data_IF_352697060951
#
_entry.id   IF_352697060951
#
_cell.length_a   1.000
_cell.length_b   1.000
_cell.length_c   1.000
_cell.angle_alpha   90.00
_cell.angle_beta   90.00
_cell.angle_gamma   90.00
#
_symmetry.space_group_name_H-M   'P 1'
#
loop_
_entity.id
_entity.type
_entity.pdbx_description
1 polymer ?
#
# COMPACT_ATOMS: atom_id res chain seq x y z
N UNK A 1 -17.59 15.02 3.21
CA UNK A 1 -16.72 14.22 1.89
C UNK A 1 -15.68 15.33 1.57
N UNK A 2 -14.47 14.53 1.05
CA UNK A 2 -13.56 15.68 0.70
C UNK A 2 -12.96 15.17 -0.57
N UNK A 3 -12.95 16.34 -1.28
CA UNK A 3 -12.08 16.62 -2.47
C UNK A 3 -10.83 16.19 -2.70
N UNK A 4 -9.94 15.62 -3.41
CA UNK A 4 -8.55 15.20 -3.13
C UNK A 4 -8.10 14.90 -4.32
N UNK A 5 -7.04 15.54 -4.48
CA UNK A 5 -5.92 15.72 -5.82
C UNK A 5 -4.72 15.44 -5.30
N UNK A 6 -3.81 14.57 -6.25
CA UNK A 6 -2.69 14.17 -6.20
C UNK A 6 -1.82 14.45 -7.42
N UNK A 7 -1.16 15.04 -7.47
CA UNK A 7 0.40 15.48 -8.78
C UNK A 7 1.27 15.29 -8.28
N UNK A 8 2.44 14.17 -9.12
CA UNK A 8 3.96 13.81 -8.22
C UNK A 8 4.55 14.58 -10.04
N UNK A 9 4.82 15.30 -9.38
CA UNK A 9 5.95 16.17 -10.51
C UNK A 9 7.33 15.46 -10.80
N UNK A 10 7.36 14.76 -11.70
CA UNK A 10 9.08 14.20 -11.62
C UNK A 10 10.12 15.24 -12.51
N UNK A 11 10.46 16.43 -12.01
CA UNK A 11 11.08 17.19 -12.48
C UNK A 11 10.66 18.16 -13.88
N UNK A 12 9.56 18.63 -14.09
CA UNK A 12 9.50 19.15 -15.12
C UNK A 12 10.04 20.31 -14.67
N UNK A 13 10.23 21.16 -15.76
CA UNK A 13 10.47 22.76 -15.85
C UNK A 13 8.94 23.37 -14.75
N UNK A 14 9.03 24.84 -14.66
CA UNK A 14 8.14 25.38 -13.66
C UNK A 14 6.79 25.64 -14.61
N UNK A 15 7.28 26.12 -15.95
CA UNK A 15 6.99 26.44 -17.16
C UNK A 15 5.85 25.30 -17.82
N UNK A 16 6.53 23.80 -18.02
CA UNK A 16 6.50 22.31 -18.49
C UNK A 16 4.93 21.71 -17.49
N UNK A 17 5.55 22.00 -16.45
CA UNK A 17 4.59 21.73 -15.36
C UNK A 17 3.09 22.60 -14.99
N UNK A 18 3.57 23.74 -14.76
CA UNK A 18 1.83 24.63 -15.00
C UNK A 18 1.29 24.73 -16.42
N UNK A 19 1.88 24.41 -17.36
CA UNK A 19 0.86 23.98 -18.86
C UNK A 19 0.36 22.55 -18.97
N UNK A 20 0.95 21.59 -18.27
CA UNK A 20 0.43 20.21 -17.89
C UNK A 20 -0.62 20.55 -16.75
N UNK A 21 -0.50 21.00 -15.80
CA UNK A 21 -1.53 21.14 -14.74
C UNK A 21 -2.89 22.33 -15.41
N UNK A 22 -2.49 23.52 -16.42
CA UNK A 22 -3.24 23.44 -17.07
C UNK A 22 -4.52 22.92 -18.38
N UNK A 23 -3.30 21.68 -18.68
CA UNK A 23 -4.40 21.13 -19.60
C UNK A 23 -5.27 19.60 -18.45
N UNK A 24 -4.60 19.50 -17.68
CA UNK A 24 -5.32 18.73 -16.38
C UNK A 24 -6.93 19.54 -15.76
N UNK A 25 -6.42 20.75 -16.07
CA UNK A 25 -7.63 22.02 -15.57
C UNK A 25 -8.95 21.60 -16.64
N UNK A 26 -8.21 21.44 -18.01
CA UNK A 26 -8.85 21.34 -18.87
C UNK A 26 -9.73 20.54 -19.09
N UNK A 27 -9.31 19.47 -18.68
CA UNK A 27 -9.68 17.66 -18.95
C UNK A 27 -10.87 17.85 -17.65
N UNK A 28 -10.58 18.36 -16.61
CA UNK A 28 -11.56 18.47 -15.83
C UNK A 28 -13.41 19.04 -15.97
N UNK A 29 -13.42 19.40 -17.08
CA UNK A 29 -14.60 20.09 -17.81
C UNK A 29 -15.89 19.31 -18.11
N UNK A 30 -14.79 17.76 -18.29
CA UNK A 30 -16.10 16.37 -18.50
C UNK A 30 -16.45 16.15 -17.41
N UNK A 31 -16.43 16.60 -16.35
CA UNK A 31 -17.13 15.86 -14.76
C UNK A 31 -18.39 16.56 -14.62
N UNK A 32 -18.78 15.67 -14.13
CA UNK A 32 -20.50 15.65 -14.42
C UNK A 32 -21.79 16.84 -13.79
N UNK A 33 -20.84 17.09 -12.77
CA UNK A 33 -21.69 17.79 -11.83
C UNK A 33 -20.86 19.44 -11.84
N UNK A 34 -21.28 20.66 -11.94
CA UNK A 34 -20.75 21.69 -12.03
C UNK A 34 -20.07 22.19 -10.74
N UNK A 35 -20.60 21.74 -9.41
CA UNK A 35 -20.01 22.73 -8.17
C UNK A 35 -18.89 21.74 -8.23
N UNK A 36 -18.70 20.18 -9.14
CA UNK A 36 -17.36 19.40 -8.86
C UNK A 36 -16.29 20.01 -9.73
N UNK A 37 -16.99 20.51 -10.84
CA UNK A 37 -16.06 20.87 -12.09
C UNK A 37 -15.37 21.97 -11.48
N UNK A 38 -16.05 23.07 -10.77
CA UNK A 38 -15.45 24.41 -9.93
C UNK A 38 -14.04 23.96 -9.30
N UNK A 39 -14.74 23.28 -7.89
CA UNK A 39 -13.63 22.36 -7.28
C UNK A 39 -12.27 22.00 -7.76
N UNK A 40 -12.56 21.42 -9.11
CA UNK A 40 -11.25 20.76 -10.22
C UNK A 40 -10.62 22.11 -10.50
N UNK A 41 -11.27 23.35 -10.61
CA UNK A 41 -10.85 24.07 -11.53
C UNK A 41 -9.88 25.23 -10.72
N UNK A 42 -10.39 24.89 -9.49
CA UNK A 42 -9.87 26.32 -8.52
C UNK A 42 -8.99 25.20 -8.06
N UNK A 43 -8.62 23.81 -8.13
CA UNK A 43 -7.33 23.41 -7.71
C UNK A 43 -6.19 22.88 -8.83
N UNK A 44 -6.49 22.86 -9.64
CA UNK A 44 -5.26 23.19 -10.73
C UNK A 44 -4.98 24.09 -10.86
N UNK A 45 -5.71 25.43 -10.62
CA UNK A 45 -5.47 27.02 -10.82
C UNK A 45 -4.70 26.95 -9.68
N UNK A 46 -5.34 26.93 -8.49
CA UNK A 46 -3.87 26.52 -7.57
C UNK A 46 -2.73 26.41 -7.29
N UNK A 47 -2.59 24.77 -7.64
CA UNK A 47 -1.42 23.96 -7.93
C UNK A 47 -0.64 24.75 -8.95
N UNK A 48 -1.25 25.17 -10.29
CA UNK A 48 -0.05 25.94 -11.37
C UNK A 48 0.32 27.12 -11.03
N UNK A 49 -0.36 27.88 -9.85
CA UNK A 49 0.18 29.13 -9.21
C UNK A 49 1.29 28.48 -8.27
N UNK A 50 0.93 27.95 -7.59
CA UNK A 50 2.32 26.86 -6.54
C UNK A 50 3.26 26.78 -7.85
N UNK A 51 3.52 25.97 -8.88
CA UNK A 51 4.39 25.58 -9.55
C UNK A 51 5.01 26.18 -10.05
N UNK A 52 4.87 28.01 -10.85
CA UNK A 52 5.47 28.97 -10.90
C UNK A 52 6.17 29.36 -9.77
N UNK A 53 6.19 29.37 -8.67
CA UNK A 53 7.09 29.47 -7.62
C UNK A 53 8.18 28.56 -7.16
N UNK A 54 7.88 27.37 -8.51
CA UNK A 54 9.01 26.30 -7.67
C UNK A 54 10.33 26.47 -8.39
N UNK A 55 11.82 26.11 -8.24
CA UNK A 55 12.62 26.16 -9.01
C UNK A 55 12.53 24.78 -10.01
N UNK A 56 13.25 25.19 -11.50
CA UNK A 56 12.77 24.26 -12.23
C UNK A 56 13.65 22.70 -11.93
N UNK A 57 12.95 21.98 -12.51
CA UNK A 57 13.43 20.52 -12.19
C UNK A 57 13.06 20.32 -10.54
N UNK A 58 12.27 20.74 -10.17
CA UNK A 58 11.45 20.28 -8.87
C UNK A 58 11.11 18.66 -8.49
N UNK A 59 11.38 17.94 -7.75
CA UNK A 59 10.54 16.89 -7.64
C UNK A 59 9.50 17.20 -6.46
N UNK A 60 8.31 16.92 -6.49
CA UNK A 60 7.28 17.31 -5.47
C UNK A 60 5.92 16.50 -5.99
N UNK A 61 4.99 16.61 -4.58
CA UNK A 61 3.93 16.05 -5.01
C UNK A 61 3.08 17.46 -4.67
N UNK A 62 1.87 17.45 -5.17
CA UNK A 62 1.16 18.58 -5.17
C UNK A 62 -0.04 17.77 -4.54
N UNK A 63 -0.38 18.12 -3.30
CA UNK A 63 -1.66 17.35 -2.72
C UNK A 63 -2.76 18.66 -2.44
N UNK A 64 -3.77 18.38 -3.07
CA UNK A 64 -5.31 19.24 -2.74
C UNK A 64 -6.02 18.48 -1.96
N UNK A 65 -7.20 19.03 -1.16
CA UNK A 65 -7.59 19.12 -0.31
C UNK A 65 -9.07 20.15 0.03
N UNK A 66 -9.98 19.65 -0.44
CA UNK A 66 -11.25 20.53 -0.09
C UNK A 66 -12.62 20.12 0.59
N UNK A 67 -12.77 20.43 1.75
CA UNK A 67 -14.11 19.70 2.78
C UNK A 67 -15.55 20.15 1.89
N UNK A 68 -15.88 19.22 0.64
CA UNK A 68 -17.51 19.20 0.25
C UNK A 68 -18.32 19.27 1.49
N UNK A 69 -18.40 19.16 2.34
CA UNK A 69 -19.32 19.39 3.33
C UNK A 69 -19.84 20.46 3.44
N UNK A 70 -19.00 21.67 3.02
CA UNK A 70 -19.24 23.33 3.52
C UNK A 70 -20.10 23.80 1.92
N UNK A 71 -20.14 25.02 2.00
CA UNK A 71 -21.01 25.41 0.85
C UNK A 71 -19.86 26.26 0.68
N UNK A 72 -18.90 26.68 1.21
CA UNK A 72 -17.82 28.07 0.70
C UNK A 72 -16.32 27.07 0.69
N UNK A 73 -16.64 26.41 0.20
CA UNK A 73 -15.07 25.12 0.26
C UNK A 73 -14.32 25.39 -0.55
N UNK A 74 -13.20 26.18 0.14
CA UNK A 74 -11.82 26.66 -0.40
C UNK A 74 -10.88 25.25 -0.08
N UNK A 75 -10.45 25.11 -1.01
CA UNK A 75 -9.63 24.13 -0.81
C UNK A 75 -8.12 24.40 -0.85
N UNK A 76 -7.16 23.79 -0.44
CA UNK A 76 -5.78 24.09 -0.27
C UNK A 76 -5.21 23.27 -0.93
N UNK A 77 -3.42 23.47 -1.51
CA UNK A 77 -2.40 23.02 -2.08
C UNK A 77 -1.32 22.91 -1.01
N UNK A 78 -1.15 21.87 -0.70
CA UNK A 78 0.33 21.57 0.25
C UNK A 78 1.16 20.81 -0.99
N UNK A 79 2.50 21.52 -0.81
CA UNK A 79 3.65 21.24 -2.04
C UNK A 79 4.76 20.42 -1.05
N UNK A 80 4.91 19.15 -1.09
CA UNK A 80 5.48 18.11 -0.02
C UNK A 80 6.56 17.81 -1.23
N UNK A 81 7.81 18.13 -1.40
CA UNK A 81 9.12 17.94 -1.61
C UNK A 81 9.49 16.78 -1.56
N UNK A 82 10.18 16.04 -2.34
CA UNK A 82 10.65 14.57 -2.62
C UNK A 82 12.05 14.76 -1.47
N UNK A 83 12.35 13.79 -0.80
CA UNK A 83 13.83 14.12 -0.18
C UNK A 83 14.75 13.53 -1.58
N UNK A 84 16.02 13.74 -1.17
CA UNK A 84 17.28 12.74 -2.10
C UNK A 84 16.72 11.88 -2.28
N UNK A 85 16.73 10.78 -1.88
CA UNK A 85 16.65 9.11 -1.66
C UNK A 85 15.45 9.30 -3.05
N UNK A 86 14.19 9.62 -2.49
CA UNK A 86 12.72 9.50 -3.22
C UNK A 86 13.32 10.42 -4.71
N UNK A 87 13.93 10.96 -4.90
CA UNK A 87 14.19 11.67 -6.20
C UNK A 87 15.23 10.73 -6.62
N UNK A 88 15.84 10.33 -6.33
CA UNK A 88 16.93 9.01 -6.86
C UNK A 88 16.09 7.84 -7.56
N UNK A 89 15.43 7.72 -6.66
CA UNK A 89 14.56 6.18 -6.91
C UNK A 89 13.63 6.61 -8.14
N UNK A 90 12.62 7.92 -8.48
CA UNK A 90 12.40 8.27 -9.46
C UNK A 90 12.90 8.69 -10.85
N UNK A 91 14.07 9.37 -10.31
CA UNK A 91 14.94 10.24 -11.64
C UNK A 91 15.99 8.87 -12.49
N UNK A 92 16.19 7.97 -11.52
CA UNK A 92 17.41 7.51 -11.97
C UNK A 92 17.22 5.87 -13.01
N UNK A 93 15.69 5.65 -13.15
CA UNK A 93 15.19 4.58 -13.89
C UNK A 93 15.55 3.65 -12.41
N UNK A 94 15.30 3.61 -11.30
CA UNK A 94 15.69 2.51 -10.61
C UNK A 94 14.20 2.06 -9.93
N UNK A 95 13.41 3.13 -9.80
CA UNK A 95 11.57 2.56 -9.39
C UNK A 95 10.83 2.97 -11.39
N UNK A 96 9.89 1.96 -11.67
CA UNK A 96 9.04 2.75 -12.09
C UNK A 96 7.67 2.94 -11.84
N UNK A 97 7.35 4.19 -11.70
CA UNK A 97 6.09 4.65 -10.91
C UNK A 97 4.79 4.45 -12.04
N UNK A 98 4.21 4.11 -11.67
CA UNK A 98 2.60 3.28 -12.12
C UNK A 98 1.38 4.46 -11.92
N UNK A 99 0.54 4.71 -12.88
CA UNK A 99 -0.60 5.59 -12.82
C UNK A 99 -0.62 6.84 -14.32
N UNK A 100 -1.37 7.72 -14.14
CA UNK A 100 -2.04 8.32 -14.94
C UNK A 100 -0.27 9.30 -15.42
N UNK A 101 0.13 9.06 -16.43
CA UNK A 101 1.14 9.93 -17.16
C UNK A 101 0.62 10.80 -17.91
N UNK A 102 1.11 12.24 -17.58
CA UNK A 102 1.48 12.99 -18.13
C UNK A 102 2.84 13.47 -18.91
N UNK A 103 2.83 13.76 -20.20
CA UNK A 103 4.19 14.67 -20.26
C UNK A 103 3.38 16.23 -21.06
N UNK A 104 4.64 16.88 -20.97
CA UNK A 104 4.51 18.47 -21.09
C UNK A 104 3.70 18.70 -22.63
N UNK A 105 2.12 19.18 -22.35
CA UNK A 105 1.89 19.37 -24.01
C UNK A 105 3.06 19.69 -25.15
N UNK A 106 3.83 20.77 -24.95
CA UNK A 106 4.61 21.65 -25.63
C UNK A 106 6.00 20.67 -26.04
N UNK A 107 6.31 19.76 -25.43
CA UNK A 107 7.45 19.12 -25.67
C UNK A 107 6.40 17.07 -24.71
N UNK A 108 5.78 16.93 -26.15
CA UNK A 108 5.67 15.46 -25.98
C UNK A 108 6.53 14.18 -25.88
N UNK A 109 8.32 14.75 -26.67
CA UNK A 109 9.04 14.34 -26.27
C UNK A 109 10.14 13.85 -24.87
N UNK A 110 9.35 15.02 -23.99
CA UNK A 110 10.16 14.81 -22.57
C UNK A 110 10.82 13.82 -22.08
N UNK A 111 11.38 13.57 -21.20
CA UNK A 111 11.86 12.54 -20.12
C UNK A 111 11.29 12.74 -18.97
N UNK A 112 10.75 14.29 -18.74
CA UNK A 112 10.06 14.83 -17.27
C UNK A 112 8.69 14.46 -17.65
N UNK A 113 7.92 13.48 -16.23
CA UNK A 113 6.48 13.81 -16.35
C UNK A 113 5.63 14.08 -15.46
N UNK A 114 4.50 13.94 -15.34
CA UNK A 114 3.99 14.27 -14.05
C UNK A 114 2.78 12.99 -14.00
N UNK A 115 2.51 12.16 -12.61
CA UNK A 115 1.39 11.92 -12.69
C UNK A 115 0.33 12.25 -12.32
N UNK A 116 -0.84 11.88 -12.29
CA UNK A 116 -2.08 12.91 -11.65
C UNK A 116 -3.23 11.44 -11.23
N UNK A 117 -3.51 11.73 -9.99
CA UNK A 117 -4.81 10.99 -9.60
C UNK A 117 -5.83 11.93 -8.97
N UNK A 118 -7.06 11.52 -8.58
CA UNK A 118 -7.96 12.27 -8.52
C UNK A 118 -8.65 11.55 -7.26
N UNK A 119 -9.86 12.04 -6.25
CA UNK A 119 -10.64 11.43 -5.49
C UNK A 119 -9.94 10.25 -4.79
N UNK A 120 -10.96 9.63 -5.00
CA UNK A 120 -10.55 8.37 -3.56
C UNK A 120 -9.05 7.27 -4.55
N UNK A 121 -8.51 7.75 -5.68
CA UNK A 121 -7.19 7.15 -6.09
C UNK A 121 -6.00 8.32 -6.01
N UNK A 122 -6.64 9.71 -5.57
CA UNK A 122 -5.97 10.64 -4.97
C UNK A 122 -5.09 9.55 -3.44
N UNK A 123 -5.75 9.39 -2.66
CA UNK A 123 -5.64 8.90 -1.25
C UNK A 123 -4.79 7.70 -1.43
N UNK A 124 -5.32 6.82 -2.54
CA UNK A 124 -5.02 5.37 -2.44
C UNK A 124 -3.78 5.55 -3.40
N UNK A 125 -3.07 6.16 -4.00
CA UNK A 125 -1.98 6.39 -4.60
C UNK A 125 -0.74 6.94 -3.56
N UNK A 126 -1.41 8.08 -2.99
CA UNK A 126 -0.88 8.44 -1.84
C UNK A 126 0.14 6.99 -0.90
N UNK A 127 -0.85 6.96 -0.65
CA UNK A 127 -0.76 5.73 0.65
C UNK A 127 0.05 4.65 0.19
N UNK A 128 -0.18 3.99 -0.84
CA UNK A 128 0.79 3.21 -1.55
C UNK A 128 1.97 3.63 -1.95
N UNK A 129 2.53 4.97 -2.22
CA UNK A 129 3.48 5.20 -2.77
C UNK A 129 4.67 5.58 -1.46
N UNK A 130 3.85 6.06 -0.20
CA UNK A 130 4.74 6.28 1.19
C UNK A 130 4.47 4.75 1.71
N UNK A 131 3.71 4.04 1.93
CA UNK A 131 3.49 2.98 2.91
C UNK A 131 3.02 1.65 2.47
N UNK A 132 2.93 1.55 0.96
CA UNK A 132 2.84 0.41 0.25
C UNK A 132 3.20 -0.57 0.51
N UNK A 133 2.94 -1.74 1.15
CA UNK A 133 3.84 -3.17 1.00
C UNK A 133 4.13 -4.09 -0.11
N UNK A 134 5.52 -3.55 -0.27
CA UNK A 134 6.00 -4.49 -1.06
C UNK A 134 5.86 -5.98 -1.91
N UNK A 135 5.02 -6.35 -3.01
CA UNK A 135 5.38 -7.67 -3.26
C UNK A 135 6.54 -8.39 -4.38
N UNK A 136 6.54 -9.59 -4.76
CA UNK A 136 7.45 -10.07 -5.05
C UNK A 136 7.00 -10.96 -6.07
N UNK A 137 7.01 -10.64 -7.49
CA UNK A 137 6.77 -11.24 -8.77
C UNK A 137 7.95 -12.02 -9.23
N UNK A 138 7.60 -12.97 -10.13
CA UNK A 138 8.63 -13.80 -11.05
C UNK A 138 7.86 -13.23 -12.32
N UNK A 139 8.31 -12.86 -12.97
CA UNK A 139 7.75 -13.25 -14.20
C UNK A 139 8.93 -14.23 -15.54
N UNK A 140 8.48 -14.97 -16.46
CA UNK A 140 9.43 -15.52 -17.42
C UNK A 140 10.87 -14.86 -17.71
N UNK A 141 10.42 -13.46 -17.40
CA UNK A 141 11.95 -13.12 -18.01
C UNK A 141 12.51 -12.33 -16.76
N UNK A 142 12.12 -12.20 -15.46
CA UNK A 142 12.52 -11.16 -14.82
C UNK A 142 11.83 -11.25 -13.03
N UNK A 143 12.50 -10.91 -11.86
CA UNK A 143 12.13 -10.85 -10.65
C UNK A 143 12.25 -9.36 -10.42
N UNK A 144 10.70 -8.66 -10.15
CA UNK A 144 10.42 -7.79 -9.36
C UNK A 144 10.05 -7.79 -8.16
N UNK A 145 10.24 -6.58 -7.58
CA UNK A 145 9.44 -5.76 -6.11
C UNK A 145 8.69 -4.79 -6.94
N UNK A 146 7.10 -4.73 -6.03
CA UNK A 146 6.90 -3.42 -6.43
C UNK A 146 4.84 -3.91 -5.11
N UNK A 147 4.43 -2.34 -5.81
CA UNK A 147 3.52 -2.20 -4.92
C UNK A 147 2.50 -1.79 -6.36
N UNK A 148 1.24 -0.98 -5.25
CA UNK A 148 0.10 -0.69 -6.51
C UNK A 148 0.99 0.30 -7.54
N UNK A 149 1.52 1.10 -7.14
CA UNK A 149 1.73 2.37 -7.58
C UNK A 149 3.23 2.71 -8.00
N UNK A 150 4.08 1.68 -8.07
CA UNK A 150 5.93 1.54 -8.13
C UNK A 150 6.21 0.07 -8.27
N UNK A 151 7.40 0.13 -8.89
CA UNK A 151 7.97 -1.33 -8.96
C UNK A 151 9.42 -0.84 -9.55
N UNK A 152 10.26 -1.98 -9.18
CA UNK A 152 11.97 -2.16 -9.41
C UNK A 152 12.10 -3.46 -9.92
N UNK A 153 13.01 -3.28 -11.34
CA UNK A 153 13.66 -4.42 -11.53
C UNK A 153 14.64 -4.77 -10.48
N UNK A 154 14.36 -6.29 -10.37
CA UNK A 154 15.70 -6.79 -8.85
C UNK A 154 16.91 -7.85 -9.70
N UNK A 155 16.15 -8.57 -10.65
CA UNK A 155 17.14 -9.88 -11.70
C UNK A 155 16.37 -9.84 -12.72
N UNK A 156 17.29 -10.24 -13.88
CA UNK A 156 16.46 -11.01 -15.21
C UNK A 156 16.85 -12.58 -14.55
N UNK A 157 16.14 -13.40 -14.77
CA UNK A 157 15.84 -14.97 -14.34
C UNK A 157 16.81 -15.46 -15.26
N UNK A 158 17.18 -15.06 -16.22
CA UNK A 158 18.50 -15.34 -16.94
C UNK A 158 18.39 -17.03 -17.71
N UNK A 159 17.06 -17.96 -17.55
CA UNK A 159 16.95 -19.14 -18.00
C UNK A 159 15.49 -19.76 -17.39
N UNK A 160 14.73 -20.15 -18.78
CA UNK A 160 13.30 -20.33 -18.27
C UNK A 160 13.30 -21.44 -17.07
N UNK A 161 11.97 -21.17 -16.40
CA UNK A 161 11.83 -21.87 -15.30
C UNK A 161 11.14 -23.13 -15.73
N UNK A 162 11.66 -24.27 -15.87
CA UNK A 162 10.66 -25.12 -16.26
C UNK A 162 10.17 -26.01 -15.48
N UNK A 163 10.55 -26.55 -13.99
CA UNK A 163 10.81 -27.31 -13.33
C UNK A 163 10.19 -26.58 -11.69
N UNK A 164 9.50 -27.03 -10.72
CA UNK A 164 8.69 -26.50 -9.51
C UNK A 164 10.83 -26.12 -8.36
N UNK A 165 11.39 -26.94 -8.40
CA UNK A 165 12.80 -27.48 -8.10
C UNK A 165 13.88 -25.40 -8.49
N UNK A 166 13.18 -25.46 -9.91
CA UNK A 166 14.30 -24.48 -10.17
C UNK A 166 13.49 -22.97 -9.34
N UNK A 167 11.98 -22.95 -8.83
CA UNK A 167 11.52 -21.77 -8.93
C UNK A 167 12.11 -21.91 -7.27
N UNK A 168 11.74 -22.91 -6.65
CA UNK A 168 12.15 -23.10 -5.13
C UNK A 168 13.80 -22.75 -4.96
N UNK A 169 14.63 -22.95 -5.81
CA UNK A 169 15.70 -22.23 -6.18
C UNK A 169 16.10 -20.86 -6.55
N UNK A 170 14.86 -20.47 -7.37
CA UNK A 170 15.45 -19.23 -7.37
C UNK A 170 14.87 -18.19 -6.01
N UNK A 171 13.76 -18.45 -6.09
CA UNK A 171 12.81 -18.26 -4.55
C UNK A 171 13.95 -18.28 -3.26
N UNK A 172 14.20 -19.32 -3.49
CA UNK A 172 15.51 -19.26 -1.64
C UNK A 172 16.99 -18.21 -2.12
N UNK A 173 17.42 -18.12 -3.69
CA UNK A 173 17.98 -17.33 -3.87
C UNK A 173 17.37 -15.77 -3.72
N UNK A 174 16.23 -15.32 -3.60
CA UNK A 174 16.34 -14.08 -3.07
C UNK A 174 16.33 -13.73 -1.46
N UNK A 175 17.41 -12.81 -1.61
CA UNK A 175 17.99 -12.57 -0.22
C UNK A 175 17.89 -10.89 -0.08
N UNK A 176 17.06 -10.41 1.25
CA UNK A 176 16.20 -8.87 1.32
C UNK A 176 17.75 -8.28 0.75
N UNK A 177 19.38 -8.57 0.49
CA UNK A 177 20.00 -7.41 0.71
C UNK A 177 20.86 -8.12 -0.87
N UNK A 178 20.31 -8.88 -1.58
CA UNK A 178 20.78 -9.19 -2.65
C UNK A 178 20.04 -10.29 -3.63
N UNK A 179 19.46 -10.54 -4.33
CA UNK A 179 19.00 -9.10 -5.48
C UNK A 179 17.52 -8.24 -5.22
N UNK A 180 17.17 -8.41 -4.22
CA UNK A 180 15.59 -7.41 -3.98
C UNK A 180 16.27 -6.10 -3.78
N UNK A 181 15.62 -5.11 -4.27
CA UNK A 181 15.48 -3.83 -4.02
C UNK A 181 14.25 -3.02 -3.35
N UNK A 182 14.74 -2.00 -2.65
CA UNK A 182 13.78 -1.61 -1.92
C UNK A 182 13.15 -0.65 -2.77
N UNK A 183 11.97 -0.48 -2.28
CA UNK A 183 10.50 0.42 -3.18
C UNK A 183 10.07 1.84 -2.26
N UNK A 184 10.26 1.18 -0.48
CA UNK A 184 9.87 2.04 0.15
C UNK A 184 10.49 3.33 -0.25
N UNK A 185 9.51 4.71 0.23
CA UNK A 185 10.22 5.81 0.07
C UNK A 185 10.31 6.29 1.30
N UNK A 186 10.53 5.25 2.50
CA UNK A 186 11.01 6.03 3.68
C UNK A 186 12.02 4.92 4.71
N UNK A 187 11.87 3.76 4.23
CA UNK A 187 13.48 2.71 4.17
C UNK A 187 13.91 2.42 3.58
N UNK A 188 14.74 2.22 3.29
CA UNK A 188 16.45 1.43 2.42
C UNK A 188 16.06 0.31 2.34
N UNK A 189 15.21 -0.46 3.78
CA UNK A 189 14.85 -1.77 3.57
C UNK A 189 14.59 -2.43 2.28
N UNK A 190 15.08 -3.49 1.51
CA UNK A 190 14.20 -4.51 0.63
C UNK A 190 13.25 -5.35 1.58
N UNK A 191 12.74 -5.95 0.73
CA UNK A 191 11.30 -6.95 1.15
C UNK A 191 12.48 -8.43 2.03
N UNK A 192 11.59 -8.86 2.68
CA UNK A 192 11.83 -9.83 3.05
C UNK A 192 11.01 -10.84 1.97
N UNK A 193 11.01 -12.71 1.55
CA UNK A 193 10.53 -13.48 0.83
C UNK A 193 9.42 -13.80 2.19
N UNK A 194 8.17 -14.04 1.83
CA UNK A 194 7.63 -14.38 2.78
C UNK A 194 6.30 -15.49 1.88
N UNK A 195 5.45 -16.02 2.82
CA UNK A 195 4.57 -17.17 1.94
C UNK A 195 3.24 -16.56 0.71
N UNK A 196 3.18 -14.84 1.90
CA UNK A 196 2.00 -14.43 0.62
C UNK A 196 2.63 -13.28 -0.09
N UNK A 197 3.80 -12.95 -0.28
CA UNK A 197 4.40 -11.59 -1.15
C UNK A 197 5.09 -12.20 -2.01
N UNK A 198 5.34 -13.67 -2.36
CA UNK A 198 5.98 -14.44 -3.05
C UNK A 198 5.23 -14.66 -4.12
N UNK A 199 5.52 -14.78 -5.77
CA UNK A 199 4.57 -15.56 -6.28
C UNK A 199 5.06 -15.45 -7.64
N UNK A 200 4.43 -16.18 -8.72
CA UNK A 200 4.92 -16.42 -9.87
C UNK A 200 4.12 -15.46 -11.11
N UNK A 201 4.03 -14.93 -11.91
CA UNK A 201 3.17 -14.02 -12.56
C UNK A 201 3.75 -13.84 -14.07
N UNK A 202 2.11 -14.45 -14.80
CA UNK A 202 2.49 -14.62 -16.22
C UNK A 202 2.45 -16.35 -16.28
N UNK A 203 2.31 -16.95 -17.48
CA UNK A 203 2.59 -18.24 -18.05
C UNK A 203 3.73 -19.05 -17.49
N UNK A 204 3.44 -20.12 -17.28
CA UNK A 204 4.42 -20.90 -16.99
C UNK A 204 4.27 -22.43 -17.12
N UNK A 205 5.04 -23.07 -17.34
CA UNK A 205 5.16 -24.48 -17.45
C UNK A 205 5.93 -25.51 -17.12
N UNK A 206 5.47 -25.47 -15.38
CA UNK A 206 6.28 -26.55 -14.60
C UNK A 206 5.70 -27.61 -14.70
N UNK A 207 6.87 -28.39 -14.43
CA UNK A 207 6.66 -29.99 -14.31
C UNK A 207 5.94 -30.45 -13.11
N UNK A 208 5.43 -29.58 -12.01
CA UNK A 208 4.27 -29.92 -11.40
C UNK A 208 3.86 -29.00 -10.89
N UNK A 209 3.34 -29.38 -9.51
CA UNK A 209 2.43 -27.89 -8.77
C UNK A 209 3.78 -27.22 -8.03
N UNK A 210 2.95 -26.18 -7.79
CA UNK A 210 4.22 -25.14 -6.69
C UNK A 210 3.45 -25.51 -5.04
N UNK A 211 4.35 -25.20 -4.38
CA UNK A 211 4.14 -25.40 -3.02
C UNK A 211 3.30 -24.21 -2.14
N UNK A 212 2.33 -24.30 -1.62
CA UNK A 212 1.22 -23.50 -0.58
C UNK A 212 2.05 -22.34 -0.72
N UNK A 213 3.29 -22.15 -0.09
CA UNK A 213 3.99 -20.78 -0.10
C UNK A 213 4.76 -19.94 -1.39
N UNK A 214 4.44 -20.31 -2.48
CA UNK A 214 4.78 -19.90 -3.93
C UNK A 214 3.18 -19.61 -4.50
N UNK A 215 2.74 -18.49 -4.67
CA UNK A 215 1.58 -18.19 -5.67
C UNK A 215 1.99 -18.23 -6.93
N UNK A 216 0.60 -18.00 -7.61
CA UNK A 216 0.89 -18.16 -8.67
C UNK A 216 -0.39 -17.16 -9.71
N UNK A 217 -0.13 -16.38 -10.27
CA UNK A 217 -1.57 -15.79 -11.16
C UNK A 217 -1.25 -15.85 -12.65
N UNK A 218 -2.19 -15.87 -13.62
CA UNK A 218 -1.44 -15.88 -14.96
C UNK A 218 -2.24 -14.41 -15.39
N UNK A 219 -1.05 -13.36 -15.36
CA UNK A 219 -1.55 -12.08 -15.80
C UNK A 219 -0.16 -11.53 -16.02
N UNK A 220 0.14 -10.34 -16.83
CA UNK A 220 0.91 -9.38 -17.29
C UNK A 220 0.75 -8.04 -16.65
N UNK A 221 -0.85 -7.84 -16.25
CA UNK A 221 -1.07 -6.16 -15.37
C UNK A 221 -0.84 -6.23 -13.75
N UNK A 222 0.11 -5.04 -13.36
CA UNK A 222 0.50 -5.09 -12.64
C UNK A 222 -0.69 -4.79 -11.26
N UNK A 223 -1.35 -3.95 -11.69
CA UNK A 223 -3.24 -3.73 -10.54
C UNK A 223 -3.25 -5.02 -10.62
N UNK A 224 -3.55 -6.43 -11.55
CA UNK A 224 -4.09 -7.48 -11.27
C UNK A 224 -2.93 -8.77 -10.43
N UNK A 225 -1.66 -8.45 -10.45
CA UNK A 225 -0.53 -8.82 -9.65
C UNK A 225 -0.47 -8.34 -8.22
N UNK A 226 -0.95 -7.03 -7.98
CA UNK A 226 -0.77 -6.51 -6.38
C UNK A 226 -2.17 -6.82 -6.03
N UNK A 227 -3.65 -6.63 -6.78
CA UNK A 227 -4.69 -7.43 -5.75
C UNK A 227 -4.78 -8.89 -5.11
N UNK A 228 -4.12 -9.55 -6.50
CA UNK A 228 -3.54 -11.16 -6.00
C UNK A 228 -2.47 -11.33 -4.96
N UNK A 229 -1.44 -10.22 -4.70
CA UNK A 229 -0.86 -10.45 -3.50
C UNK A 229 -1.86 -10.07 -2.19
N UNK A 230 -2.24 -8.62 -2.35
CA UNK A 230 -3.72 -7.75 -1.35
C UNK A 230 -4.48 -9.14 -0.83
N UNK A 231 -4.77 -10.25 -1.79
CA UNK A 231 -5.78 -11.40 -1.14
C UNK A 231 -4.90 -12.64 -1.12
N UNK A 232 -3.95 -12.77 -1.47
CA UNK A 232 -2.93 -14.02 -0.24
C UNK A 232 -2.44 -13.00 1.57
N UNK A 233 -2.19 -11.73 1.51
CA UNK A 233 -1.66 -11.27 2.65
C UNK A 233 -3.07 -11.33 3.36
N UNK A 234 -4.41 -11.10 3.03
CA UNK A 234 -5.58 -11.13 3.54
C UNK A 234 -5.42 -12.47 3.86
N UNK A 235 -5.61 -13.39 3.17
CA UNK A 235 -5.66 -15.10 3.48
C UNK A 235 -4.64 -15.20 5.10
N UNK A 236 -3.38 -14.70 4.63
CA UNK A 236 -1.99 -15.12 5.56
C UNK A 236 -2.37 -14.64 7.13
N UNK A 237 -3.20 -13.46 6.95
CA UNK A 237 -3.59 -12.78 8.37
C UNK A 237 -5.01 -13.80 8.71
N UNK A 238 -5.74 -13.52 7.90
CA UNK A 238 -6.94 -14.38 8.49
C UNK A 238 -6.16 -16.10 8.97
N UNK A 239 -5.59 -16.80 8.35
CA UNK A 239 -5.07 -17.95 9.05
C UNK A 239 -4.36 -17.41 10.15
N UNK A 240 -3.24 -16.68 10.34
CA UNK A 240 -2.38 -16.46 11.40
C UNK A 240 -3.83 -16.18 12.63
N UNK A 241 -4.44 -15.59 12.14
CA UNK A 241 -5.67 -14.82 13.52
C UNK A 241 -6.43 -16.38 14.00
N UNK A 242 -6.99 -17.03 12.94
CA UNK A 242 -7.40 -18.29 13.25
C UNK A 242 -6.43 -19.17 14.06
N UNK A 243 -4.72 -19.10 14.09
CA UNK A 243 -3.77 -19.69 14.62
C UNK A 243 -3.97 -19.32 16.31
N UNK A 244 -3.79 -18.07 16.09
CA UNK A 244 -3.43 -17.34 17.67
C UNK A 244 -5.22 -17.59 18.14
N UNK A 245 -6.33 -17.70 17.57
CA UNK A 245 -7.62 -17.96 18.83
C UNK A 245 -7.36 -19.09 19.04
N UNK A 246 -6.70 -19.92 18.41
CA UNK A 246 -6.54 -21.54 18.41
C UNK A 246 -5.63 -22.10 19.61
N UNK A 247 -4.57 -20.70 19.79
CA UNK A 247 -3.48 -21.12 21.26
C UNK A 247 -3.99 -20.29 22.10
N UNK A 248 -4.94 -19.43 21.80
CA UNK A 248 -5.85 -19.04 23.28
C UNK A 248 -6.94 -20.15 23.73
N UNK A 249 -7.67 -20.86 22.80
CA UNK A 249 -8.61 -21.65 23.60
C UNK A 249 -7.17 -22.89 23.83
N UNK A 250 -6.51 -22.98 23.45
CA UNK A 250 -5.06 -24.19 24.33
C UNK A 250 -5.34 -23.84 25.71
N UNK A 251 -4.60 -22.49 25.65
CA UNK A 251 -4.30 -21.80 27.02
C UNK A 251 -5.51 -22.17 28.23
N UNK A 252 -6.90 -21.33 27.34
CA UNK A 252 -7.82 -21.31 28.66
C UNK A 252 -8.60 -22.79 29.64
N UNK A 253 -8.01 -23.61 28.14
CA UNK A 253 -8.54 -25.54 28.60
C UNK A 253 -7.55 -25.74 29.54
N UNK A 254 -5.97 -25.74 29.72
CA UNK A 254 -5.23 -25.76 30.50
C UNK A 254 -5.52 -25.17 32.22
N UNK A 255 -6.31 -23.96 31.97
CA UNK A 255 -6.73 -23.18 33.10
C UNK A 255 -5.39 -21.98 33.40
N UNK A 256 -4.72 -21.21 31.98
CA UNK A 256 -4.02 -20.64 32.35
C UNK A 256 -4.53 -18.97 31.50
N UNK A 257 -4.17 -18.40 32.07
CA UNK A 257 -3.89 -16.74 31.92
C UNK A 257 -4.04 -16.56 30.35
N UNK A 258 -4.77 -16.61 29.36
CA UNK A 258 -4.24 -16.44 27.88
C UNK A 258 -2.76 -14.95 27.81
N UNK A 259 -2.12 -15.51 26.86
CA UNK A 259 -1.05 -14.39 26.27
C UNK A 259 -1.89 -13.68 24.88
N UNK A 260 -3.24 -14.00 24.41
CA UNK A 260 -3.59 -14.28 23.45
C UNK A 260 -4.98 -13.76 23.85
N UNK A 261 -5.62 -12.78 23.49
CA UNK A 261 -6.60 -12.53 23.48
C UNK A 261 -7.70 -12.16 22.19
N UNK A 262 -8.55 -12.56 22.04
CA UNK A 262 -10.11 -12.69 20.88
C UNK A 262 -11.04 -12.24 21.49
N UNK A 263 -11.05 -10.77 21.97
CA UNK A 263 -12.69 -10.49 22.60
C UNK A 263 -12.76 -8.82 22.27
N UNK A 264 -13.61 -8.45 22.74
CA UNK A 264 -14.48 -7.09 22.32
C UNK A 264 -13.51 -5.86 22.31
N UNK A 265 -13.61 -4.61 21.64
CA UNK A 265 -12.63 -3.60 21.16
C UNK A 265 -12.49 -2.83 22.68
N UNK A 266 -13.46 -3.36 23.83
CA UNK A 266 -13.05 -2.76 25.19
C UNK A 266 -11.62 -3.44 26.14
N UNK A 267 -11.57 -4.55 25.83
CA UNK A 267 -9.75 -5.11 26.50
C UNK A 267 -9.01 -4.89 25.25
N UNK A 268 -9.18 -4.99 24.25
CA UNK A 268 -8.35 -4.44 23.15
C UNK A 268 -7.69 -3.19 23.42
N UNK A 269 -8.80 -2.27 23.58
CA UNK A 269 -8.28 -0.56 24.23
C UNK A 269 -7.83 -0.30 25.24
N UNK A 270 -7.96 -1.30 26.47
CA UNK A 270 -7.10 -1.44 27.95
C UNK A 270 -5.53 -2.05 27.39
N UNK A 271 -5.90 -3.29 26.92
CA UNK A 271 -4.74 -3.32 26.49
C UNK A 271 -3.25 -2.98 25.60
N UNK A 272 -4.18 -2.12 24.41
CA UNK A 272 -3.52 -1.01 24.13
C UNK A 272 -3.45 -0.07 24.92
N UNK A 273 -4.05 0.80 25.66
CA UNK A 273 -3.59 1.95 26.56
C UNK A 273 -2.22 1.49 27.49
N UNK A 274 -2.60 0.54 28.04
CA UNK A 274 -1.70 -0.32 29.06
C UNK A 274 -0.74 -0.69 28.55
N UNK A 275 -0.28 -0.30 27.36
CA UNK A 275 1.04 -0.74 26.51
C UNK A 275 1.53 -2.38 26.53
N UNK A 276 0.65 -3.05 26.61
CA UNK A 276 0.11 -4.58 26.67
C UNK A 276 0.69 -5.22 25.71
N UNK A 277 -0.18 -4.55 24.25
CA UNK A 277 -0.43 -5.18 23.06
C UNK A 277 0.56 -5.01 21.96
N UNK A 278 1.45 -6.07 21.54
CA UNK A 278 2.45 -6.63 20.44
C UNK A 278 1.90 -6.27 19.17
N UNK A 279 1.06 -7.13 18.97
CA UNK A 279 0.29 -7.24 17.49
C UNK A 279 -1.30 -7.32 17.76
N UNK A 280 -1.95 -7.21 16.76
CA UNK A 280 -3.47 -7.06 16.60
C UNK A 280 -3.98 -7.36 15.21
N UNK A 281 -4.78 -8.19 14.65
CA UNK A 281 -5.36 -8.54 14.00
C UNK A 281 -6.94 -8.25 14.10
N UNK A 282 -7.40 -7.25 13.60
CA UNK A 282 -8.88 -6.93 13.25
C UNK A 282 -9.46 -6.40 12.09
N UNK A 283 -10.82 -6.84 12.01
CA UNK A 283 -11.37 -6.59 10.56
C UNK A 283 -11.31 -4.88 10.62
N UNK A 284 -11.61 -4.38 9.12
CA UNK A 284 -11.62 -3.29 8.44
C UNK A 284 -12.73 -2.35 8.94
N UNK A 285 -14.06 -3.14 9.44
CA UNK A 285 -15.04 -2.15 10.50
C UNK A 285 -14.43 -1.58 10.62
N UNK A 286 -13.70 -1.83 12.05
CA UNK A 286 -13.00 -0.98 13.49
C UNK A 286 -12.31 0.12 13.26
N UNK A 287 -12.40 0.86 11.87
CA UNK A 287 -11.99 2.27 11.11
C UNK A 287 -11.31 2.94 12.40
N UNK A 288 -11.97 3.38 13.44
CA UNK A 288 -11.31 4.54 14.75
C UNK A 288 -10.25 3.55 15.28
N UNK A 289 -10.25 2.53 15.53
CA UNK A 289 -9.23 1.97 16.28
C UNK A 289 -8.14 1.80 15.45
N UNK A 290 -8.10 1.21 13.82
CA UNK A 290 -7.35 0.98 13.20
C UNK A 290 -6.40 2.50 13.14
N UNK A 291 -7.32 3.42 13.04
CA UNK A 291 -6.76 4.96 12.71
C UNK A 291 -5.96 5.06 13.93
N UNK A 292 -5.92 4.98 14.85
CA UNK A 292 -5.42 5.49 15.98
C UNK A 292 -4.39 4.44 16.28
N UNK A 293 -4.55 3.30 16.18
CA UNK A 293 -3.43 2.37 16.52
C UNK A 293 -2.35 2.51 15.20
N UNK A 294 -2.61 2.62 14.25
CA UNK A 294 -1.49 3.36 12.82
C UNK A 294 -0.60 4.54 12.78
N UNK A 295 -1.45 5.48 13.66
CA UNK A 295 -0.88 6.65 14.41
C UNK A 295 0.31 6.45 14.96
N UNK A 296 0.09 6.08 16.10
CA UNK A 296 0.91 6.04 17.28
C UNK A 296 2.19 5.05 17.29
N UNK A 297 1.43 3.93 16.11
CA UNK A 297 2.95 3.32 15.55
C UNK A 297 3.57 2.36 16.67
N UNK A 298 2.37 1.72 17.90
CA UNK A 298 3.30 1.19 18.81
C UNK A 298 2.92 -0.25 19.29
N UNK A 299 1.92 -0.52 18.05
CA UNK A 299 1.50 -2.21 17.85
C UNK A 299 1.45 -2.53 16.48
N UNK A 300 1.97 -3.69 16.47
CA UNK A 300 1.60 -4.42 14.79
C UNK A 300 0.60 -4.57 14.23
N UNK A 301 -0.21 -3.46 13.41
CA UNK A 301 -1.85 -3.54 13.31
C UNK A 301 -1.77 -4.27 12.01
N UNK A 302 -2.61 -5.18 11.91
CA UNK A 302 -2.88 -6.24 10.59
C UNK A 302 -4.52 -6.08 10.44
N UNK A 303 -4.90 -5.69 9.03
CA UNK A 303 -6.12 -5.38 9.16
C UNK A 303 -6.66 -6.59 8.22
N UNK A 304 -7.92 -7.24 8.35
CA UNK A 304 -8.57 -8.25 7.74
C UNK A 304 -9.44 -7.42 6.86
N UNK A 305 -9.30 -7.93 5.63
CA UNK A 305 -10.64 -7.12 4.84
C UNK A 305 -11.56 -7.99 4.58
N UNK A 306 -12.79 -8.08 3.57
CA UNK A 306 -13.73 -9.09 3.25
C UNK A 306 -14.95 -8.40 3.93
N UNK A 307 -15.90 -8.98 3.58
CA UNK A 307 -17.26 -9.27 4.23
C UNK A 307 -17.71 -10.87 4.12
N UNK A 308 -17.05 -11.91 3.88
CA UNK A 308 -17.10 -13.23 4.00
C UNK A 308 -17.04 -13.77 4.62
N UNK A 309 -17.88 -13.68 6.04
CA UNK A 309 -17.14 -14.26 7.20
C UNK A 309 -17.08 -16.31 7.06
N UNK A 310 -17.78 -16.58 6.32
CA UNK A 310 -17.31 -18.02 5.98
C UNK A 310 -16.07 -18.15 5.72
N UNK A 311 -15.61 -17.93 4.76
CA UNK A 311 -14.15 -17.52 4.80
C UNK A 311 -12.87 -17.15 6.10
N UNK A 312 -13.89 -16.41 6.78
CA UNK A 312 -12.99 -15.93 8.15
C UNK A 312 -12.65 -17.33 9.16
N UNK A 313 -13.54 -17.69 9.11
CA UNK A 313 -13.25 -19.32 10.17
C UNK A 313 -13.08 -18.70 11.75
N UNK A 314 -12.95 -18.90 12.46
CA UNK A 314 -12.74 -18.55 13.78
C UNK A 314 -12.52 -16.78 14.24
N UNK A 315 -12.06 -16.51 13.78
CA UNK A 315 -11.71 -15.36 12.92
C UNK A 315 -13.16 -14.15 13.63
N UNK A 316 -13.87 -14.81 12.32
CA UNK A 316 -15.52 -14.08 12.40
C UNK A 316 -16.15 -14.29 13.61
N UNK A 317 -16.13 -15.47 13.99
CA UNK A 317 -16.70 -16.35 15.25
C UNK A 317 -16.79 -15.40 16.73
N UNK A 318 -15.38 -15.40 16.66
CA UNK A 318 -14.77 -14.43 18.20
C UNK A 318 -14.34 -12.90 17.80
N UNK A 319 -15.73 -12.18 17.08
CA UNK A 319 -15.99 -10.94 17.14
C UNK A 319 -15.09 -9.80 16.24
N UNK A 320 -14.08 -11.17 15.40
CA UNK A 320 -13.50 -10.26 14.29
C UNK A 320 -12.20 -9.59 14.84
N UNK A 321 -11.64 -9.69 16.17
CA UNK A 321 -10.81 -8.99 16.58
C UNK A 321 -9.75 -10.02 17.65
N UNK A 322 -8.82 -10.28 17.31
CA UNK A 322 -7.70 -10.84 18.39
C UNK A 322 -6.35 -10.27 18.13
N UNK A 323 -5.89 -10.23 19.87
CA UNK A 323 -4.39 -9.50 19.61
C UNK A 323 -3.26 -10.44 20.97
N UNK A 324 -2.63 -10.47 20.85
CA UNK A 324 -0.95 -10.88 21.50
C UNK A 324 -0.65 -10.13 22.13
N UNK A 325 -0.64 -10.30 23.65
CA UNK A 325 0.05 -9.41 24.40
C UNK A 325 1.37 -9.62 24.74
N UNK A 326 2.14 -8.73 25.44
CA UNK A 326 3.48 -9.19 25.81
C UNK A 326 3.74 -10.42 27.03
N UNK A 327 3.03 -9.92 27.84
CA UNK A 327 2.46 -10.61 28.97
C UNK A 327 1.27 -11.60 29.41
N UNK A 328 1.58 -12.71 30.08
CA UNK A 328 0.13 -12.83 30.67
C UNK A 328 -0.56 -11.72 31.56
N UNK A 329 -2.10 -11.64 31.04
CA UNK A 329 -2.42 -10.54 32.48
C UNK A 329 -4.00 -10.79 31.84
N UNK A 330 -4.30 -10.72 33.50
CA UNK A 330 -6.01 -10.29 33.48
C UNK A 330 -6.50 -9.29 32.98
N UNK A 331 -7.15 -9.12 32.37
CA UNK A 331 -7.85 -7.88 31.53
C UNK A 331 -8.79 -7.24 32.84
N UNK A 332 -9.55 -7.76 32.89
CA UNK A 332 -10.69 -7.75 33.89
C UNK A 332 -10.12 -7.17 34.77
N UNK A 333 -9.16 -7.27 36.03
CA UNK A 333 -8.53 -6.58 36.60
C UNK A 333 -7.99 -5.36 36.47
N UNK A 334 -7.69 -5.07 35.24
CA UNK A 334 -7.32 -3.84 34.52
C UNK A 334 -8.78 -2.81 34.16
N UNK A 335 -9.71 -2.98 34.43
CA UNK A 335 -11.13 -2.11 33.85
C UNK A 335 -11.71 -2.74 32.40
N UNK A 336 -11.25 -3.69 32.06
CA UNK A 336 -11.63 -4.21 30.70
C UNK A 336 -13.27 -4.28 30.80
#
# INVERSE_FOLDING_TARGET
MELLALVLNCGMSSDDLASTLEKLREQSKSIGAHKKRQLFWDCYTKMASKANNLADGTFCFFKYSADTSKDDTEGDVEVVELTKRQKGMVNGGGVELMGPRFKPPEDPSSKTVAYAWMEGAAQTAWDDLMHGEPCIYITPESVWVGTRHKRALCKATGSPLKTVKDVEKLVAELKPDAPLRSVSFHGNEPPAVNAYNTFLAGSFKLDGPLPATIGSVNTTSTNEMYDYFAQRKNMSNIDEANKLISQMLADVGKGLTPLICASSTKEASVAYKSALMKKIYLHESMKKFIAKAKEDGQVEVCVIKGEDESKMGAFAQYGKLVFEMFYRCDLTTMGA
#
